data_IF_085185678048
#
_entry.id   IF_085185678048
#
_cell.length_a   1.000
_cell.length_b   1.000
_cell.length_c   1.000
_cell.angle_alpha   90.00
_cell.angle_beta   90.00
_cell.angle_gamma   90.00
#
_symmetry.space_group_name_H-M   'P 1'
#
loop_
_entity.id
_entity.type
_entity.pdbx_description
1 polymer ?
#
# COMPACT_ATOMS: atom_id res chain seq x y z
N UNK A 1 -10.00 22.76 -4.48
CA UNK A 1 -9.76 21.43 -4.32
C UNK A 1 -9.66 21.17 -2.84
N UNK A 2 -10.26 19.66 -2.35
CA UNK A 2 -10.80 19.43 -0.76
C UNK A 2 -8.94 19.85 0.00
N UNK A 3 -9.03 20.17 0.83
CA UNK A 3 -7.59 19.91 1.56
C UNK A 3 -8.24 20.07 2.78
N UNK A 4 -7.56 18.91 4.30
CA UNK A 4 -7.56 18.65 5.56
C UNK A 4 -7.27 20.22 5.95
N UNK A 5 -8.46 20.51 6.90
CA UNK A 5 -7.84 21.51 7.74
C UNK A 5 -7.02 21.19 9.16
N UNK A 6 -7.33 20.24 9.11
CA UNK A 6 -6.54 20.14 10.90
C UNK A 6 -5.89 18.62 11.38
N UNK A 7 -4.51 18.86 11.99
CA UNK A 7 -3.88 17.92 11.85
C UNK A 7 -5.19 16.20 12.26
N UNK A 8 -5.89 16.39 13.38
CA UNK A 8 -7.00 15.33 13.54
C UNK A 8 -7.63 14.74 12.53
N UNK A 9 -8.02 15.69 11.58
CA UNK A 9 -8.55 15.30 10.29
C UNK A 9 -7.41 14.09 9.46
N UNK A 10 -6.66 14.43 9.28
CA UNK A 10 -5.66 13.85 8.62
C UNK A 10 -5.35 12.71 9.53
N UNK A 11 -5.28 12.93 10.68
CA UNK A 11 -4.71 11.44 11.33
C UNK A 11 -6.16 10.32 10.83
N UNK A 12 -7.19 11.01 10.85
CA UNK A 12 -8.72 10.09 10.50
C UNK A 12 -8.09 9.35 8.86
N UNK A 13 -8.01 10.36 7.93
CA UNK A 13 -7.79 9.77 6.49
C UNK A 13 -6.82 8.91 6.64
N UNK A 14 -5.74 9.11 7.80
CA UNK A 14 -4.27 7.97 7.82
C UNK A 14 -5.20 6.61 7.96
N UNK A 15 -6.24 6.40 8.83
CA UNK A 15 -7.04 5.03 9.63
C UNK A 15 -7.45 4.69 8.43
N UNK A 16 -8.18 5.41 7.37
CA UNK A 16 -8.79 5.58 6.56
C UNK A 16 -7.93 4.28 5.25
N UNK A 17 -6.77 4.79 4.86
CA UNK A 17 -5.54 3.98 4.89
C UNK A 17 -5.25 2.94 4.94
N UNK A 18 -5.01 2.73 6.10
CA UNK A 18 -5.01 1.50 7.09
C UNK A 18 -6.14 0.45 7.03
N UNK A 19 -7.49 1.15 6.81
CA UNK A 19 -8.26 -0.34 7.05
C UNK A 19 -8.28 -0.51 5.50
N UNK A 20 -8.14 0.67 4.53
CA UNK A 20 -8.22 -0.01 2.90
C UNK A 20 -7.28 -0.46 2.79
N UNK A 21 -6.15 -0.31 2.76
CA UNK A 21 -4.74 -1.22 2.65
C UNK A 21 -4.76 -2.69 3.22
N UNK A 22 -5.62 -2.63 4.52
CA UNK A 22 -5.39 -3.97 4.66
C UNK A 22 -6.57 -4.95 4.62
N UNK A 23 -7.50 -4.09 3.52
CA UNK A 23 -8.78 -4.91 2.91
C UNK A 23 -9.07 -5.45 1.61
N UNK A 24 -7.92 -4.38 0.95
CA UNK A 24 -8.12 -4.61 -0.50
C UNK A 24 -7.77 -6.37 -0.84
N UNK A 25 -6.78 -6.85 -0.17
CA UNK A 25 -6.77 -8.35 -0.81
C UNK A 25 -7.87 -9.41 -0.51
N UNK A 26 -8.52 -8.95 0.24
CA UNK A 26 -9.76 -10.06 0.59
C UNK A 26 -10.63 -9.64 -0.94
N UNK A 27 -10.48 -9.01 -1.36
CA UNK A 27 -11.68 -8.95 -3.20
C UNK A 27 -11.09 -9.85 -3.50
N UNK A 28 -9.45 -9.98 -3.93
CA UNK A 28 -9.12 -11.43 -4.37
C UNK A 28 -9.46 -12.79 -3.59
N UNK A 29 -9.49 -12.56 -2.70
CA UNK A 29 -10.04 -14.14 -1.83
C UNK A 29 -11.66 -14.23 -2.43
N UNK A 30 -12.46 -13.24 -2.76
CA UNK A 30 -13.98 -13.24 -3.13
C UNK A 30 -13.71 -13.75 -4.42
N UNK A 31 -12.90 -13.77 -5.20
CA UNK A 31 -12.58 -14.14 -6.78
C UNK A 31 -12.79 -15.95 -6.78
N UNK A 32 -11.75 -16.83 -5.32
CA UNK A 32 -12.01 -17.79 -5.48
C UNK A 32 -10.69 -18.24 -5.79
N UNK A 33 -10.16 -19.65 -5.65
CA UNK A 33 -9.18 -20.33 -5.58
C UNK A 33 -8.45 -20.18 -7.28
N UNK A 34 -9.40 -20.62 -8.01
CA UNK A 34 -8.81 -20.88 -9.32
C UNK A 34 -8.71 -19.44 -10.45
N UNK A 35 -9.11 -18.27 -9.59
CA UNK A 35 -8.44 -16.88 -10.27
C UNK A 35 -7.60 -16.65 -9.37
N UNK A 36 -6.13 -16.57 -10.72
CA UNK A 36 -4.86 -16.55 -10.37
C UNK A 36 -4.59 -15.11 -9.85
N UNK A 37 -3.63 -14.20 -9.53
CA UNK A 37 -3.49 -13.02 -9.14
C UNK A 37 -3.08 -12.76 -10.62
N UNK A 38 -2.23 -12.63 -11.50
CA UNK A 38 -1.82 -12.37 -12.68
C UNK A 38 -3.47 -11.75 -13.35
N UNK A 39 -4.78 -12.43 -13.70
CA UNK A 39 -5.53 -12.24 -14.01
C UNK A 39 -6.57 -11.26 -13.05
N UNK A 40 -6.37 -11.21 -12.18
CA UNK A 40 -6.90 -10.63 -10.90
C UNK A 40 -6.63 -9.04 -11.02
N UNK A 41 -4.84 -9.21 -11.16
CA UNK A 41 -4.19 -7.71 -11.51
C UNK A 41 -4.29 -6.91 -12.43
N UNK A 42 -5.06 -7.73 -13.51
CA UNK A 42 -5.24 -6.55 -14.81
C UNK A 42 -6.73 -5.60 -14.20
N UNK A 43 -7.74 -6.02 -13.53
CA UNK A 43 -8.85 -5.61 -12.98
C UNK A 43 -8.56 -4.53 -11.67
N UNK A 44 -7.19 -5.10 -11.27
CA UNK A 44 -7.37 -4.11 -9.33
C UNK A 44 -6.05 -3.04 -9.98
N UNK A 45 -5.29 -3.02 -11.36
CA UNK A 45 -4.73 -1.53 -12.10
C UNK A 45 -5.84 -0.98 -12.58
N UNK A 46 -6.51 -1.41 -13.09
CA UNK A 46 -7.92 -0.69 -13.69
C UNK A 46 -8.77 0.13 -12.82
N UNK A 47 -9.01 -0.39 -11.78
CA UNK A 47 -9.86 0.16 -10.54
C UNK A 47 -8.80 1.25 -9.72
N UNK A 48 -7.39 1.43 -9.75
CA UNK A 48 -6.60 1.91 -9.59
C UNK A 48 -6.75 3.58 -10.30
N UNK A 49 -6.71 3.28 -11.38
CA UNK A 49 -6.88 4.11 -12.49
C UNK A 49 -7.94 4.92 -12.50
N UNK A 50 -9.02 3.97 -12.46
CA UNK A 50 -10.41 4.40 -12.65
C UNK A 50 -11.15 5.47 -11.41
N UNK A 51 -10.81 5.15 -10.22
CA UNK A 51 -10.77 5.58 -8.85
C UNK A 51 -10.14 6.81 -9.61
N UNK A 52 -8.59 7.11 -9.78
CA UNK A 52 -7.82 8.56 -9.83
C UNK A 52 -8.21 8.91 -10.43
N UNK A 53 -8.75 8.85 -11.65
CA UNK A 53 -10.08 9.72 -12.45
C UNK A 53 -10.89 10.44 -11.65
N UNK A 54 -11.73 9.53 -11.07
CA UNK A 54 -13.05 10.05 -10.22
C UNK A 54 -12.54 10.86 -9.17
N UNK A 55 -11.38 10.79 -8.41
CA UNK A 55 -10.95 11.27 -7.49
C UNK A 55 -10.94 13.09 -7.97
N UNK A 56 -9.93 13.06 -8.94
CA UNK A 56 -9.60 14.54 -9.57
C UNK A 56 -10.52 15.46 -10.52
N UNK A 57 -11.40 14.82 -10.70
CA UNK A 57 -12.74 15.21 -11.31
C UNK A 57 -13.75 15.56 -9.85
N UNK A 58 -13.89 15.02 -9.11
CA UNK A 58 -14.41 15.35 -7.92
C UNK A 58 -13.61 15.94 -6.38
N UNK A 59 -12.98 15.43 -5.55
CA UNK A 59 -12.35 16.17 -4.44
C UNK A 59 -11.39 16.87 -5.29
N UNK A 60 -10.73 16.74 -6.29
CA UNK A 60 -9.56 17.10 -6.81
C UNK A 60 -10.37 18.74 -7.45
N UNK A 61 -10.88 18.78 -7.73
CA UNK A 61 -12.13 19.82 -8.64
C UNK A 61 -13.19 20.56 -7.60
N UNK A 62 -13.81 19.97 -6.38
CA UNK A 62 -14.60 20.86 -5.52
C UNK A 62 -13.56 21.81 -4.23
N UNK A 63 -13.94 22.80 -3.69
CA UNK A 63 -13.57 23.50 -2.99
C UNK A 63 -12.70 25.03 -3.58
N UNK A 64 -12.29 26.27 -2.85
CA UNK A 64 -12.15 26.93 -3.15
C UNK A 64 -11.13 27.52 -2.76
N UNK A 65 -9.78 26.33 -2.27
CA UNK A 65 -8.85 25.92 -1.69
C UNK A 65 -7.65 25.53 -2.96
N UNK A 66 -6.51 25.81 -3.07
CA UNK A 66 -5.65 25.11 -3.89
C UNK A 66 -5.68 25.49 -5.60
N UNK A 67 -5.25 24.45 -5.57
CA UNK A 67 -4.73 24.12 -7.48
C UNK A 67 -5.93 23.14 -7.63
N UNK A 68 -7.09 23.00 -8.58
CA UNK A 68 -7.97 22.01 -9.12
C UNK A 68 -7.19 21.56 -10.22
N UNK A 69 -8.21 19.77 -10.48
CA UNK A 69 -7.21 19.16 -10.98
C UNK A 69 -6.87 19.45 -12.02
N UNK A 70 -7.86 20.51 -13.81
CA UNK A 70 -7.14 20.14 -14.85
C UNK A 70 -6.52 21.21 -14.71
N UNK A 71 -6.32 21.82 -13.72
CA UNK A 71 -5.56 23.30 -14.13
C UNK A 71 -4.54 23.18 -13.64
N UNK A 72 -4.29 22.55 -12.84
CA UNK A 72 -3.16 21.59 -11.93
C UNK A 72 -2.31 20.92 -12.95
N UNK A 73 -2.95 19.98 -14.20
CA UNK A 73 -2.16 18.91 -15.01
C UNK A 73 -2.02 20.14 -16.11
N UNK A 74 -2.59 20.95 -16.71
CA UNK A 74 -1.81 21.97 -17.30
C UNK A 74 -0.46 22.74 -17.02
N UNK A 75 -0.25 23.12 -16.20
CA UNK A 75 0.65 23.95 -15.43
C UNK A 75 1.91 22.88 -15.04
N UNK A 76 1.72 21.94 -15.02
CA UNK A 76 2.70 20.45 -14.30
C UNK A 76 4.12 20.69 -15.23
N UNK A 77 5.06 20.62 -14.53
CA UNK A 77 6.09 20.49 -15.43
C UNK A 77 6.43 19.29 -15.85
N UNK A 78 6.62 18.77 -16.37
CA UNK A 78 7.57 17.19 -17.00
C UNK A 78 8.13 16.59 -16.21
N UNK A 79 9.16 17.03 -15.21
CA UNK A 79 9.59 16.09 -14.66
C UNK A 79 9.24 15.80 -13.10
N UNK A 80 8.19 16.60 -12.53
CA UNK A 80 6.88 16.16 -11.83
C UNK A 80 6.29 15.32 -12.27
N UNK A 81 5.55 15.27 -13.12
CA UNK A 81 4.92 13.93 -14.23
C UNK A 81 5.27 13.15 -14.07
N UNK A 82 6.93 12.73 -14.47
CA UNK A 82 7.47 11.66 -14.63
C UNK A 82 8.08 11.36 -12.91
N UNK A 83 8.66 11.66 -12.07
CA UNK A 83 8.73 11.78 -10.55
C UNK A 83 7.58 10.18 -10.32
N UNK A 84 5.77 11.47 -10.38
CA UNK A 84 4.62 10.43 -10.19
C UNK A 84 4.97 9.32 -10.37
N UNK A 85 5.11 9.16 -11.80
CA UNK A 85 4.47 8.13 -12.91
C UNK A 85 5.49 6.82 -12.30
N UNK A 86 7.00 7.31 -12.08
CA UNK A 86 8.13 6.14 -11.62
C UNK A 86 7.72 5.45 -10.57
N UNK A 87 7.47 6.56 -9.51
CA UNK A 87 6.34 6.47 -8.58
C UNK A 87 5.54 5.28 -8.40
N UNK A 88 4.73 5.01 -9.38
CA UNK A 88 4.20 4.30 -9.66
C UNK A 88 4.35 2.55 -10.57
N UNK A 89 5.21 2.76 -11.43
CA UNK A 89 6.35 1.99 -11.69
C UNK A 89 6.97 1.38 -10.76
N UNK A 90 7.46 2.05 -9.83
CA UNK A 90 8.24 1.49 -8.63
C UNK A 90 7.44 0.39 -7.87
N UNK A 91 5.71 0.65 -7.21
CA UNK A 91 5.03 0.67 -6.35
C UNK A 91 4.39 -1.07 -7.28
N UNK A 92 4.76 -0.44 -9.01
CA UNK A 92 3.98 -1.73 -9.18
C UNK A 92 4.84 -2.95 -9.36
N UNK A 93 5.91 -2.79 -9.63
CA UNK A 93 7.67 -3.66 -9.75
C UNK A 93 7.20 -4.38 -8.22
N UNK A 94 7.12 -3.42 -7.17
CA UNK A 94 7.42 -3.97 -6.02
C UNK A 94 6.39 -4.67 -5.42
N UNK A 95 4.96 -4.76 -5.61
CA UNK A 95 3.54 -5.31 -5.37
C UNK A 95 3.74 -6.69 -6.08
N UNK A 96 4.08 -6.87 -7.65
CA UNK A 96 4.15 -8.13 -8.03
C UNK A 96 5.56 -8.93 -7.45
N UNK A 97 6.58 -8.35 -7.01
CA UNK A 97 7.57 -9.23 -6.11
C UNK A 97 6.99 -9.59 -5.27
N UNK A 98 6.41 -8.73 -4.02
CA UNK A 98 6.28 -8.99 -2.75
C UNK A 98 5.07 -10.55 -3.18
N UNK A 99 4.21 -10.60 -3.90
CA UNK A 99 3.28 -11.28 -4.35
C UNK A 99 3.76 -12.71 -4.62
N UNK A 100 4.91 -12.34 -5.60
CA UNK A 100 5.99 -13.61 -6.32
C UNK A 100 6.83 -14.46 -4.70
N UNK A 101 7.04 -13.61 -4.07
CA UNK A 101 8.04 -13.63 -2.58
C UNK A 101 6.62 -15.15 -1.89
N UNK A 102 5.62 -14.18 -1.76
CA UNK A 102 4.54 -14.82 -0.79
C UNK A 102 4.24 -16.57 -1.91
N UNK A 103 4.33 -16.47 -2.80
CA UNK A 103 3.95 -17.67 -3.41
C UNK A 103 5.28 -19.04 -3.31
N UNK A 104 6.42 -18.21 -3.38
CA UNK A 104 7.48 -18.92 -3.04
C UNK A 104 7.77 -19.54 -1.96
N UNK A 105 7.96 -18.56 -0.85
CA UNK A 105 8.58 -18.62 0.33
C UNK A 105 7.20 -18.60 1.43
N UNK A 106 6.25 -18.47 0.90
CA UNK A 106 5.11 -18.10 2.00
C UNK A 106 4.79 -17.16 2.21
N UNK A 107 3.59 -16.98 2.80
CA UNK A 107 3.01 -15.10 3.54
C UNK A 107 3.62 -14.73 4.86
N UNK A 108 3.79 -16.18 5.88
CA UNK A 108 4.35 -16.26 6.87
C UNK A 108 5.97 -15.61 7.43
N UNK A 109 6.62 -15.59 5.97
CA UNK A 109 7.81 -15.03 5.90
C UNK A 109 8.20 -14.15 5.21
N UNK A 110 7.47 -13.85 3.81
CA UNK A 110 7.97 -12.89 2.54
C UNK A 110 6.91 -12.04 3.29
N UNK A 111 5.85 -12.13 3.54
CA UNK A 111 5.37 -10.65 4.15
C UNK A 111 5.93 -9.75 5.04
N UNK A 112 6.14 -10.60 6.37
CA UNK A 112 6.72 -9.94 7.09
C UNK A 112 8.54 -8.87 7.02
N UNK A 113 9.19 -9.50 6.14
CA UNK A 113 10.34 -9.41 5.26
C UNK A 113 10.05 -7.96 4.61
N UNK A 114 8.89 -8.23 3.67
CA UNK A 114 8.78 -6.88 3.13
C UNK A 114 8.24 -5.85 3.53
N UNK A 115 7.34 -6.27 4.05
CA UNK A 115 6.47 -5.17 4.75
C UNK A 115 7.06 -4.46 5.78
N UNK A 116 7.58 -4.80 6.18
CA UNK A 116 8.44 -4.56 7.92
C UNK A 116 9.87 -3.58 7.47
N UNK A 117 10.50 -4.22 6.14
CA UNK A 117 11.65 -2.88 5.18
C UNK A 117 10.37 -2.01 4.28
N UNK A 118 9.77 -2.22 3.96
CA UNK A 118 8.87 -1.10 3.40
C UNK A 118 8.27 -0.04 4.35
N UNK A 119 8.10 -0.07 5.81
CA UNK A 119 7.69 0.48 6.69
C UNK A 119 9.13 1.05 7.09
N UNK A 120 9.81 0.31 8.05
CA UNK A 120 11.25 1.38 8.47
C UNK A 120 11.96 1.89 7.41
N UNK A 121 12.68 1.91 6.31
CA UNK A 121 13.03 2.11 5.00
C UNK A 121 12.05 3.60 4.51
N UNK A 122 11.34 3.35 4.22
CA UNK A 122 9.57 4.53 3.66
C UNK A 122 9.71 5.66 4.96
N UNK A 123 9.87 5.16 6.41
CA UNK A 123 9.21 6.09 6.99
C UNK A 123 10.89 7.03 7.36
N UNK A 124 11.79 6.23 7.33
CA UNK A 124 13.60 6.76 7.76
C UNK A 124 12.98 7.85 6.40
N UNK A 125 13.40 7.42 4.63
CA UNK A 125 13.31 7.88 3.68
C UNK A 125 12.56 9.35 3.60
N UNK A 126 11.41 8.86 4.07
CA UNK A 126 10.30 10.05 3.80
C UNK A 126 10.47 11.57 4.89
N UNK A 127 11.45 10.85 6.37
CA UNK A 127 11.40 11.58 7.31
C UNK A 127 12.61 12.84 6.75
N UNK A 128 13.82 11.71 6.47
CA UNK A 128 15.26 12.41 5.99
C UNK A 128 14.85 13.65 5.20
N UNK A 129 13.70 13.24 4.03
CA UNK A 129 13.58 14.39 2.90
C UNK A 129 13.19 15.20 3.17
N UNK A 130 11.60 15.35 4.33
CA UNK A 130 10.93 15.64 4.86
C UNK A 130 10.83 16.21 6.27
N UNK A 131 11.70 16.48 7.37
CA UNK A 131 11.50 16.06 8.54
C UNK A 131 9.61 16.56 8.91
N UNK A 132 8.91 16.18 9.73
CA UNK A 132 8.16 16.30 10.85
C UNK A 132 7.72 15.79 11.52
N UNK A 133 7.36 16.49 12.42
CA UNK A 133 6.89 15.81 13.96
C UNK A 133 8.29 15.38 15.04
N UNK A 134 8.23 14.54 15.93
CA UNK A 134 8.91 13.97 17.04
C UNK A 134 9.46 13.15 16.60
N UNK A 135 10.90 12.83 16.13
CA UNK A 135 11.52 11.87 15.65
C UNK A 135 11.72 10.82 16.42
N UNK A 136 11.30 11.16 18.24
CA UNK A 136 11.97 9.82 18.98
C UNK A 136 10.33 9.03 18.93
N UNK A 137 9.32 9.78 18.73
CA UNK A 137 7.74 8.97 19.17
C UNK A 137 7.92 8.10 17.73
N UNK A 138 8.31 9.18 16.52
CA UNK A 138 8.31 8.41 15.50
C UNK A 138 8.73 7.36 15.39
N UNK A 139 9.87 7.02 15.40
CA UNK A 139 11.33 6.01 15.22
C UNK A 139 10.76 4.87 16.27
N UNK A 140 10.52 5.13 17.42
CA UNK A 140 9.50 4.32 18.66
C UNK A 140 8.21 3.49 18.21
N UNK A 141 7.57 4.27 17.41
CA UNK A 141 6.38 4.24 16.70
C UNK A 141 6.59 3.00 15.65
N UNK A 142 7.72 3.34 14.72
CA UNK A 142 7.84 2.75 13.75
C UNK A 142 8.51 0.87 14.23
N UNK A 143 9.42 0.96 15.45
CA UNK A 143 10.16 -0.06 15.88
C UNK A 143 8.68 -0.79 16.39
N UNK A 144 7.86 -0.31 17.16
CA UNK A 144 6.70 -1.18 17.75
C UNK A 144 5.83 -1.56 16.76
N UNK A 145 5.32 -1.34 15.34
CA UNK A 145 4.64 -1.69 14.79
C UNK A 145 5.65 -2.90 13.98
N UNK A 146 6.90 -2.64 13.27
CA UNK A 146 8.74 -3.97 13.09
C UNK A 146 7.85 -4.86 14.19
N UNK A 147 7.97 -4.62 15.50
CA UNK A 147 8.17 -5.90 16.15
C UNK A 147 6.91 -6.40 16.12
N UNK A 148 5.39 -5.93 16.14
CA UNK A 148 4.10 -6.57 16.35
C UNK A 148 4.35 -7.26 14.39
N UNK A 149 4.86 -6.92 13.47
CA UNK A 149 4.76 -8.06 12.27
C UNK A 149 5.95 -9.37 12.46
N UNK A 150 7.21 -8.77 13.65
CA UNK A 150 7.57 -10.09 13.45
C UNK A 150 7.08 -10.73 14.54
N UNK A 151 6.19 -10.30 15.52
CA UNK A 151 5.26 -11.53 16.14
C UNK A 151 4.38 -11.81 15.57
N UNK A 152 3.88 -11.42 14.70
CA UNK A 152 2.57 -11.99 14.26
C UNK A 152 2.78 -13.21 12.67
N UNK A 153 4.25 -13.13 12.47
CA UNK A 153 5.32 -14.09 11.51
C UNK A 153 5.65 -15.43 12.42
N UNK A 154 5.97 -15.05 13.40
CA UNK A 154 6.22 -16.00 14.71
C UNK A 154 4.70 -16.91 14.82
N UNK A 155 4.05 -16.35 15.19
CA UNK A 155 2.32 -16.92 15.29
C UNK A 155 2.10 -17.21 14.27
N UNK A 156 2.12 -17.14 12.84
CA UNK A 156 1.37 -18.26 11.78
C UNK A 156 2.68 -19.13 11.75
N UNK A 157 4.21 -19.19 11.95
CA UNK A 157 4.84 -20.18 12.31
C UNK A 157 4.70 -21.14 12.97
N UNK A 158 4.08 -21.01 14.23
CA UNK A 158 4.00 -21.94 15.31
C UNK A 158 2.48 -22.92 14.98
N UNK A 159 2.02 -21.58 14.32
CA UNK A 159 0.27 -22.41 14.10
C UNK A 159 0.41 -23.31 12.97
N UNK A 160 0.81 -22.74 11.80
CA UNK A 160 1.52 -23.51 10.66
C UNK A 160 2.32 -24.79 10.64
N UNK A 161 1.37 -26.04 10.71
CA UNK A 161 2.30 -27.69 10.70
C UNK A 161 3.09 -27.85 9.45
N UNK A 162 2.57 -26.88 8.25
CA UNK A 162 3.46 -26.98 6.77
C UNK A 162 4.11 -26.16 7.09
N UNK A 163 5.72 -26.15 7.44
CA UNK A 163 6.88 -25.47 6.92
C UNK A 163 7.13 -26.02 5.52
N UNK A 164 6.95 -25.25 4.40
CA UNK A 164 7.65 -24.93 3.05
C UNK A 164 9.09 -24.66 3.27
N UNK A 165 9.80 -25.69 2.69
CA UNK A 165 11.05 -24.98 3.37
C UNK A 165 11.62 -23.22 2.64
N UNK A 166 12.10 -22.69 3.62
CA UNK A 166 12.33 -21.18 3.68
C UNK A 166 13.50 -21.06 2.52
N UNK A 167 12.54 -20.74 1.01
CA UNK A 167 13.40 -20.43 -0.19
C UNK A 167 14.29 -18.92 -0.20
N UNK A 168 15.91 -19.33 -0.41
CA UNK A 168 16.77 -17.89 -0.33
C UNK A 168 16.13 -17.34 -1.19
N UNK A 169 15.65 -17.70 -3.05
CA UNK A 169 14.84 -17.07 -3.53
C UNK A 169 13.76 -16.16 -3.67
N UNK A 170 12.75 -16.98 -2.12
CA UNK A 170 11.87 -15.84 -2.06
C UNK A 170 11.95 -14.63 -0.90
N UNK A 171 13.01 -14.92 0.05
CA UNK A 171 13.98 -13.87 1.08
C UNK A 171 14.09 -12.59 0.01
N UNK A 172 15.20 -13.45 -1.02
CA UNK A 172 15.00 -11.78 -2.19
C UNK A 172 14.48 -11.05 -2.28
N UNK A 173 13.50 -12.15 -3.10
CA UNK A 173 12.22 -11.16 -3.69
C UNK A 173 11.69 -10.26 -2.73
N UNK A 174 11.74 -10.61 -1.19
CA UNK A 174 10.55 -10.13 -0.28
C UNK A 174 11.72 -8.73 0.11
N UNK A 175 12.73 -9.14 -0.05
CA UNK A 175 13.80 -7.38 0.58
C UNK A 175 13.85 -6.79 -0.66
N UNK A 176 13.88 -7.36 -1.90
CA UNK A 176 13.48 -6.29 -3.08
C UNK A 176 12.55 -5.60 -3.27
N UNK A 177 11.21 -6.54 -2.90
CA UNK A 177 9.61 -5.98 -3.01
C UNK A 177 9.93 -4.71 -1.60
N UNK A 178 10.30 -4.99 -0.91
CA UNK A 178 9.98 -3.94 0.44
C UNK A 178 10.95 -3.20 0.07
N UNK A 179 12.09 -2.58 -0.48
CA UNK A 179 13.18 -1.91 -0.66
C UNK A 179 12.39 -0.95 -1.49
N UNK A 180 11.83 -1.53 -2.57
CA UNK A 180 11.01 -0.99 -4.07
C UNK A 180 9.88 0.12 -3.33
N UNK A 181 9.26 -0.75 -2.73
CA UNK A 181 7.99 -0.36 -1.69
C UNK A 181 8.35 0.88 -0.72
N UNK A 182 9.74 1.30 -0.44
CA UNK A 182 9.93 2.21 1.00
C UNK A 182 10.27 3.30 -0.56
N UNK A 183 10.79 2.79 -1.74
CA UNK A 183 10.93 4.48 -2.67
C UNK A 183 10.03 5.13 -3.20
N UNK A 184 8.96 4.18 -3.21
CA UNK A 184 7.97 4.47 -4.72
C UNK A 184 7.08 5.76 -3.48
N UNK A 185 6.60 5.57 -2.77
CA UNK A 185 6.01 7.10 -1.84
C UNK A 185 7.01 8.22 -2.12
N UNK A 186 8.51 7.97 -1.79
CA UNK A 186 9.16 9.35 -1.56
C UNK A 186 9.22 10.24 -3.70
N UNK A 187 8.87 8.70 -4.56
CA UNK A 187 8.87 9.46 -5.83
C UNK A 187 7.25 10.27 -5.97
N UNK A 188 6.42 10.05 -5.42
CA UNK A 188 5.35 10.84 -5.60
C UNK A 188 5.64 12.38 -4.39
N UNK A 189 5.85 11.85 -3.44
CA UNK A 189 6.22 13.31 -2.51
C UNK A 189 6.93 13.96 -3.21
N UNK A 190 8.38 13.67 -4.04
CA UNK A 190 8.82 14.50 -4.37
C UNK A 190 7.74 15.50 -5.52
N UNK A 191 7.38 15.04 -6.55
CA UNK A 191 6.55 15.82 -7.80
C UNK A 191 5.71 16.54 -6.97
N UNK A 192 5.43 16.47 -5.56
CA UNK A 192 4.42 17.39 -5.10
C UNK A 192 4.58 18.85 -4.42
N UNK A 193 3.63 19.48 -4.21
CA UNK A 193 4.37 21.08 -4.25
C UNK A 193 4.23 20.77 -2.35
N UNK A 194 5.05 21.54 -1.65
CA UNK A 194 5.04 21.78 -0.42
C UNK A 194 3.55 22.37 0.92
N UNK A 195 2.88 23.42 -0.05
CA UNK A 195 1.29 23.76 0.63
C UNK A 195 0.32 23.03 -0.85
N UNK A 196 -0.43 22.61 0.11
CA UNK A 196 -1.27 22.36 -0.55
C UNK A 196 -2.17 23.69 -1.01
N UNK A 197 -2.65 24.69 0.27
CA UNK A 197 -3.11 25.94 0.40
C UNK A 197 -2.78 26.61 -1.12
N UNK A 198 -1.38 26.81 -1.01
CA UNK A 198 -0.41 27.82 -1.97
C UNK A 198 0.21 27.06 -2.73
N UNK A 199 -0.24 26.64 -3.76
CA UNK A 199 0.74 25.44 -4.75
C UNK A 199 1.74 26.24 -5.55
N UNK A 200 3.23 25.65 -5.48
CA UNK A 200 3.89 26.29 -6.44
C UNK A 200 4.10 25.84 -8.24
N UNK A 201 4.21 26.58 -8.64
CA UNK A 201 3.95 26.49 -9.93
C UNK A 201 5.06 25.08 -10.41
N UNK A 202 4.64 24.54 -11.52
CA UNK A 202 5.37 23.52 -11.80
C UNK A 202 4.95 22.07 -11.21
N UNK A 203 4.88 22.52 -9.94
CA UNK A 203 4.43 21.46 -9.11
C UNK A 203 3.07 20.25 -8.99
N UNK A 204 2.95 19.43 -8.78
CA UNK A 204 1.90 18.52 -8.51
C UNK A 204 1.05 18.70 -7.17
N UNK A 205 -0.32 18.74 -7.51
CA UNK A 205 -1.21 18.97 -5.83
C UNK A 205 -1.37 17.22 -6.08
N UNK A 206 -1.93 16.88 -4.91
CA UNK A 206 -2.31 15.55 -4.27
C UNK A 206 -2.81 14.80 -5.35
N UNK A 207 -4.25 15.43 -5.91
CA UNK A 207 -4.97 14.79 -6.73
C UNK A 207 -4.48 14.36 -8.18
N UNK A 208 -3.26 15.37 -8.89
CA UNK A 208 -3.14 15.00 -9.79
C UNK A 208 -1.27 14.16 -10.05
N UNK A 209 -1.00 14.52 -8.89
CA UNK A 209 0.00 13.29 -8.33
C UNK A 209 -0.15 11.87 -8.14
N UNK A 210 -1.48 11.74 -7.49
CA UNK A 210 -2.07 10.34 -7.65
C UNK A 210 -2.62 9.83 -8.57
N UNK A 211 -3.04 10.92 -9.70
CA UNK A 211 -3.57 10.04 -10.81
C UNK A 211 -2.22 9.70 -11.78
N UNK A 212 -0.97 10.87 -12.08
CA UNK A 212 0.04 10.51 -12.68
C UNK A 212 0.52 8.90 -12.13
N UNK A 213 0.70 8.76 -10.37
CA UNK A 213 1.30 7.99 -10.18
C UNK A 213 0.08 6.21 -10.44
N UNK A 214 -1.11 6.37 -11.12
CA UNK A 214 -1.92 5.68 -11.35
C UNK A 214 -1.85 5.04 -12.83
N UNK A 215 -1.52 6.53 -13.84
CA UNK A 215 -1.52 6.18 -15.18
C UNK A 215 0.26 5.60 -15.06
N UNK A 216 1.28 5.67 -14.08
CA UNK A 216 2.60 4.80 -13.98
C UNK A 216 2.59 3.28 -14.12
N UNK A 217 1.51 2.89 -12.70
CA UNK A 217 1.13 1.80 -12.47
C UNK A 217 0.28 1.00 -14.01
N UNK A 218 0.00 1.60 -14.19
CA UNK A 218 -1.07 0.94 -15.69
C UNK A 218 -0.16 0.67 -16.86
N UNK A 219 0.41 1.67 -17.21
CA UNK A 219 1.39 1.65 -18.23
C UNK A 219 2.60 0.64 -18.02
N UNK A 220 2.93 0.59 -16.76
CA UNK A 220 3.93 -0.10 -16.28
C UNK A 220 3.25 -2.04 -16.41
N UNK A 221 1.65 -1.93 -16.00
CA UNK A 221 1.06 -2.95 -16.09
C UNK A 221 1.24 -4.17 -17.53
N UNK A 222 1.17 -2.98 -18.32
CA UNK A 222 0.76 -3.72 -19.62
C UNK A 222 2.12 -4.49 -19.85
N UNK A 223 3.59 -4.15 -19.28
CA UNK A 223 4.70 -5.29 -19.46
C UNK A 223 4.45 -5.61 -18.53
N UNK A 224 5.01 -5.37 -17.22
CA UNK A 224 4.80 -6.54 -16.05
C UNK A 224 4.07 -7.71 -16.04
N UNK A 225 2.88 -7.17 -16.01
CA UNK A 225 1.65 -8.35 -15.82
C UNK A 225 2.06 -9.49 -16.72
N UNK A 226 2.12 -8.65 -18.12
CA UNK A 226 2.27 -9.68 -19.32
C UNK A 226 3.16 -10.61 -19.34
N UNK A 227 4.08 -10.07 -18.65
CA UNK A 227 5.40 -11.02 -18.43
C UNK A 227 5.47 -12.14 -17.39
N UNK A 228 4.26 -11.64 -16.60
CA UNK A 228 3.95 -13.05 -15.29
C UNK A 228 3.32 -13.96 -15.74
N UNK A 229 2.29 -13.54 -16.90
CA UNK A 229 1.45 -14.12 -17.40
C UNK A 229 2.01 -14.92 -18.17
N UNK A 230 3.09 -14.82 -19.27
CA UNK A 230 3.96 -15.83 -19.93
C UNK A 230 5.30 -16.27 -19.06
N UNK A 231 5.56 -16.22 -18.05
CA UNK A 231 6.66 -16.77 -17.19
C UNK A 231 6.29 -16.64 -15.55
N UNK A 232 5.04 -17.36 -15.28
CA UNK A 232 4.35 -17.05 -13.60
C UNK A 232 5.47 -17.71 -12.79
N UNK A 233 5.69 -17.41 -11.86
CA UNK A 233 6.18 -17.64 -10.36
C UNK A 233 5.71 -18.81 -9.76
N UNK A 234 4.40 -19.58 -10.00
CA UNK A 234 3.98 -21.00 -9.89
C UNK A 234 2.80 -20.79 -11.00
N UNK A 235 2.82 -22.36 -11.42
CA UNK A 235 1.76 -22.93 -12.30
C UNK A 235 2.26 -22.49 -13.88
N UNK A 236 1.30 -22.70 -14.63
CA UNK A 236 1.12 -22.71 -16.23
C UNK A 236 0.88 -21.37 -16.42
N UNK A 237 1.55 -20.51 -17.80
CA UNK A 237 1.51 -19.76 -18.37
C UNK A 237 0.43 -19.67 -18.79
N UNK A 238 -0.55 -18.46 -18.30
CA UNK A 238 -1.34 -17.91 -18.68
C UNK A 238 -1.60 -16.89 -19.97
N UNK A 239 -3.20 -16.61 -20.23
CA UNK A 239 -3.45 -16.27 -21.59
C UNK A 239 -4.63 -14.80 -21.34
N UNK A 240 -4.19 -13.99 -22.63
CA UNK A 240 -5.53 -13.28 -22.36
C UNK A 240 -7.08 -14.26 -22.92
N UNK A 241 -6.78 -14.92 -23.18
CA UNK A 241 -8.24 -15.75 -23.25
C UNK A 241 -8.55 -16.74 -22.26
N UNK A 242 -7.91 -16.84 -21.21
CA UNK A 242 -7.84 -17.37 -19.57
C UNK A 242 -8.34 -15.88 -18.76
N UNK A 243 -7.96 -14.70 -19.05
CA UNK A 243 -8.66 -13.69 -18.63
C UNK A 243 -10.13 -13.55 -18.82
N UNK A 244 -10.18 -13.31 -20.05
CA UNK A 244 -11.94 -13.67 -21.04
C UNK A 244 -12.95 -14.69 -20.78
N UNK A 245 -12.58 -15.52 -20.04
CA UNK A 245 -13.30 -16.63 -19.02
C UNK A 245 -13.90 -15.94 -17.65
N UNK A 246 -13.39 -14.86 -17.00
CA UNK A 246 -14.14 -14.51 -15.96
C UNK A 246 -15.39 -14.15 -15.89
N UNK A 247 -16.09 -14.41 -15.09
CA UNK A 247 -17.72 -13.80 -15.27
C UNK A 247 -17.48 -12.08 -14.51
N UNK A 248 -18.42 -11.45 -14.79
CA UNK A 248 -18.36 -10.05 -14.34
C UNK A 248 -18.45 -9.83 -12.82
N UNK A 249 -19.10 -10.61 -12.36
CA UNK A 249 -18.34 -10.62 -10.78
C UNK A 249 -16.56 -10.71 -10.16
N UNK A 250 -16.55 -11.84 -10.82
CA UNK A 250 -14.57 -11.79 -10.51
C UNK A 250 -14.68 -10.74 -11.46
N UNK A 251 -14.53 -9.53 -12.30
CA UNK A 251 -13.75 -8.89 -12.98
C UNK A 251 -14.19 -7.56 -11.93
N UNK A 252 -15.57 -7.58 -11.26
CA UNK A 252 -15.68 -6.22 -10.34
C UNK A 252 -15.00 -6.66 -9.25
N UNK A 253 -14.70 -7.57 -8.68
CA UNK A 253 -13.89 -8.00 -7.37
C UNK A 253 -12.64 -7.25 -7.75
N UNK A 254 -11.78 -7.46 -8.76
CA UNK A 254 -10.73 -7.38 -9.35
C UNK A 254 -10.49 -5.21 -9.26
N UNK A 255 -11.77 -5.01 -9.97
CA UNK A 255 -11.88 -3.50 -9.61
C UNK A 255 -11.91 -3.07 -8.42
N UNK A 256 -12.72 -3.38 -7.84
CA UNK A 256 -13.22 -3.03 -6.50
C UNK A 256 -11.76 -3.52 -5.52
N UNK A 257 -10.91 -3.96 -5.52
CA UNK A 257 -9.48 -3.82 -5.16
C UNK A 257 -8.71 -2.97 -5.09
N UNK A 258 -8.43 -2.40 -6.59
CA UNK A 258 -7.86 -1.65 -7.21
C UNK A 258 -8.15 -0.08 -6.09
N UNK A 259 -9.78 0.06 -6.30
CA UNK A 259 -10.72 0.83 -6.12
C UNK A 259 -10.43 1.20 -4.43
N UNK A 260 -10.33 0.41 -3.36
CA UNK A 260 -10.30 0.16 -2.23
C UNK A 260 -8.94 0.61 -1.90
N UNK A 261 -7.42 -0.35 -2.57
CA UNK A 261 -6.31 0.26 -2.70
C UNK A 261 -6.23 1.56 -2.68
N UNK A 262 -6.61 2.38 -3.95
CA UNK A 262 -6.41 3.68 -4.14
C UNK A 262 -6.98 4.83 -3.43
N UNK A 263 -8.26 4.74 -2.85
CA UNK A 263 -9.24 5.59 -1.93
C UNK A 263 -7.71 5.18 -0.49
N UNK A 264 -7.27 4.33 -0.20
CA UNK A 264 -6.17 4.49 0.89
C UNK A 264 -4.88 5.13 0.72
N UNK A 265 -4.30 5.22 -1.02
CA UNK A 265 -3.23 5.55 -1.33
C UNK A 265 -3.80 7.56 -1.55
N UNK A 266 -5.12 7.74 -1.85
CA UNK A 266 -5.54 8.68 -1.96
C UNK A 266 -5.49 9.39 -0.31
N UNK A 267 -6.09 8.77 0.54
CA UNK A 267 -6.25 9.35 1.91
C UNK A 267 -4.78 10.08 2.89
N UNK A 268 -3.74 8.70 2.26
CA UNK A 268 -2.74 8.88 2.42
C UNK A 268 -1.66 10.07 2.03
N UNK A 269 -1.88 10.13 0.80
CA UNK A 269 -1.28 11.86 0.48
C UNK A 269 -1.63 12.62 0.31
N UNK A 270 -3.21 12.90 0.69
CA UNK A 270 -4.01 14.10 1.15
C UNK A 270 -3.81 14.55 2.42
N UNK A 271 -3.71 13.68 3.94
CA UNK A 271 -3.32 13.80 4.80
C UNK A 271 -1.84 14.29 5.32
N UNK A 272 -1.03 13.84 3.92
CA UNK A 272 0.35 13.79 4.16
C UNK A 272 0.83 15.84 4.65
N UNK A 273 -0.35 16.55 3.72
CA UNK A 273 -0.19 18.07 4.22
C UNK A 273 -0.53 18.61 5.37
N UNK A 274 -1.02 17.82 6.55
CA UNK A 274 -0.97 18.03 8.01
C UNK A 274 0.06 17.34 8.66
N UNK A 275 -0.55 15.78 8.23
CA UNK A 275 0.88 15.02 8.76
C UNK A 275 2.02 14.96 8.66
N UNK A 276 2.26 15.29 6.99
CA UNK A 276 3.67 14.89 7.31
C UNK A 276 3.86 13.72 6.25
N UNK A 277 4.89 13.40 4.86
CA UNK A 277 4.71 11.93 4.51
C UNK A 277 5.23 11.28 5.22
N UNK A 278 6.00 11.11 6.28
CA UNK A 278 6.64 9.93 6.97
C UNK A 278 5.69 9.84 8.01
N UNK A 279 4.40 10.21 8.62
CA UNK A 279 3.68 9.99 9.60
C UNK A 279 2.46 9.45 8.26
N UNK A 280 2.24 9.90 7.70
CA UNK A 280 1.03 9.34 6.64
C UNK A 280 1.05 7.92 6.31
N UNK A 281 2.74 7.92 5.72
CA UNK A 281 3.24 6.55 5.35
C UNK A 281 3.31 6.03 6.80
N UNK A 282 3.59 6.06 7.90
CA UNK A 282 3.51 5.13 8.44
C UNK A 282 2.95 4.72 9.46
N UNK A 283 1.54 5.41 9.45
CA UNK A 283 0.39 5.07 9.69
C UNK A 283 -0.45 4.10 8.37
N UNK A 284 0.25 4.53 7.48
CA UNK A 284 -0.82 3.48 6.57
C UNK A 284 0.04 2.26 6.19
N UNK A 285 1.51 1.69 6.80
CA UNK A 285 1.74 0.74 7.06
C UNK A 285 0.96 0.08 8.35
N UNK A 286 -0.09 0.46 9.13
CA UNK A 286 -0.41 0.03 10.06
C UNK A 286 -1.68 -1.08 9.61
N UNK A 287 -2.12 -0.94 8.05
CA UNK A 287 -2.72 -1.37 7.39
C UNK A 287 -2.45 -3.58 8.16
N UNK A 288 -1.08 -3.96 7.92
CA UNK A 288 -0.83 -4.96 8.51
C UNK A 288 -1.55 -5.95 10.14
N UNK A 289 -2.02 -4.52 11.12
CA UNK A 289 -2.69 -4.81 12.01
C UNK A 289 -4.44 -4.97 11.25
N UNK A 290 -4.39 -4.41 10.35
CA UNK A 290 -6.43 -4.98 9.82
C UNK A 290 -6.44 -5.87 8.88
N UNK A 291 -5.26 -6.09 8.50
CA UNK A 291 -5.22 -8.02 7.78
C UNK A 291 -5.03 -8.84 8.81
N UNK A 292 -4.19 -8.81 9.77
CA UNK A 292 -4.65 -9.15 11.02
C UNK A 292 -5.44 -9.33 11.67
N UNK A 293 -6.28 -8.55 11.73
CA UNK A 293 -8.03 -8.75 12.43
C UNK A 293 -8.34 -9.48 11.48
N UNK A 294 -8.81 -9.04 9.60
CA UNK A 294 -9.30 -10.21 8.87
C UNK A 294 -8.52 -11.47 9.14
N UNK A 295 -7.82 -11.66 9.32
CA UNK A 295 -7.04 -13.18 9.62
C UNK A 295 -7.63 -13.84 10.58
N UNK A 296 -7.35 -13.06 12.05
CA UNK A 296 -8.09 -13.88 13.15
C UNK A 296 -8.96 -13.71 13.34
N UNK A 297 -9.96 -13.21 13.21
CA UNK A 297 -11.53 -12.71 13.16
C UNK A 297 -12.52 -13.07 12.44
N UNK A 298 -12.31 -13.11 11.20
CA UNK A 298 -12.90 -13.25 10.11
C UNK A 298 -12.85 -14.41 9.66
N UNK A 299 -11.37 -15.05 8.98
CA UNK A 299 -11.14 -16.05 8.05
C UNK A 299 -10.84 -16.88 9.04
N UNK A 300 -10.57 -16.94 10.69
CA UNK A 300 -10.08 -17.66 11.38
C UNK A 300 -9.35 -18.43 11.22
N UNK A 301 -8.00 -18.11 10.79
CA UNK A 301 -7.07 -18.36 10.42
C UNK A 301 -6.19 -19.36 11.34
N UNK A 302 -6.30 -18.60 12.71
CA UNK A 302 -5.80 -19.43 14.10
C UNK A 302 -6.78 -19.89 15.02
N UNK A 303 -7.98 -20.86 14.02
CA UNK A 303 -8.92 -21.75 14.73
C UNK A 303 -8.02 -23.26 15.56
N UNK A 304 -8.55 -23.21 16.77
CA UNK A 304 -8.07 -24.58 17.47
C UNK A 304 -6.26 -23.84 17.75
N UNK A 305 -5.50 -23.04 17.58
CA UNK A 305 -4.74 -22.55 18.28
C UNK A 305 -4.12 -22.74 19.60
N UNK A 306 -3.06 -22.89 19.80
CA UNK A 306 -2.76 -23.33 21.46
C UNK A 306 -2.44 -21.86 22.11
N UNK A 307 -2.38 -22.23 23.77
CA UNK A 307 -2.34 -20.99 24.31
C UNK A 307 -0.69 -20.14 23.92
N UNK A 308 0.13 -20.48 23.81
CA UNK A 308 0.72 -19.98 23.28
C UNK A 308 1.01 -19.09 21.69
N UNK A 309 0.34 -19.83 20.98
CA UNK A 309 -0.06 -19.20 19.73
C UNK A 309 -1.11 -17.57 20.30
N UNK A 310 -1.75 -18.08 20.79
CA UNK A 310 -3.07 -16.83 21.24
C UNK A 310 -2.35 -16.05 22.02
N UNK A 311 -1.00 -16.30 23.04
CA UNK A 311 -0.33 -15.41 23.73
C UNK A 311 0.49 -13.89 22.63
N UNK A 312 1.26 -15.31 21.68
CA UNK A 312 1.52 -14.14 20.29
C UNK A 312 0.83 -12.92 19.65
N UNK A 313 -0.64 -13.91 19.16
CA UNK A 313 -1.67 -13.02 18.87
C UNK A 313 -1.82 -11.68 19.81
N UNK A 314 -2.06 -11.68 21.01
CA UNK A 314 -2.39 -11.00 21.69
C UNK A 314 -1.26 -9.59 22.26
N UNK A 315 0.26 -10.46 22.33
CA UNK A 315 1.16 -9.15 22.19
C UNK A 315 1.41 -8.70 20.40
N UNK A 316 1.17 -9.39 19.79
CA UNK A 316 1.11 -8.77 18.27
C UNK A 316 -0.30 -7.23 18.29
N UNK A 317 -1.09 -7.38 18.92
CA UNK A 317 -2.19 -6.44 18.51
C UNK A 317 -1.51 -5.09 19.73
N UNK A 318 -1.52 -5.39 20.72
CA UNK A 318 -0.90 -4.67 21.91
C UNK A 318 0.38 -4.05 21.03
N UNK A 319 1.35 -4.43 20.78
CA UNK A 319 2.64 -3.60 19.76
C UNK A 319 2.16 -2.85 18.69
N UNK A 320 1.17 -3.34 17.68
CA UNK A 320 0.31 -2.68 17.02
C UNK A 320 -0.28 -1.32 17.91
N UNK A 321 -1.14 -1.65 18.65
CA UNK A 321 -1.61 0.03 19.19
C UNK A 321 -0.56 0.71 19.90
N UNK A 322 0.29 -0.06 20.45
CA UNK A 322 1.33 1.16 21.15
C UNK A 322 1.65 1.40 19.98
N UNK A 323 2.44 1.14 19.33
CA UNK A 323 3.32 1.62 18.01
C UNK A 323 2.40 2.72 17.09
N UNK A 324 1.08 2.85 16.80
CA UNK A 324 0.27 3.30 16.44
C UNK A 324 -0.07 4.25 16.96
N UNK A 325 -0.23 4.68 18.07
CA UNK A 325 -0.31 5.67 19.49
C UNK A 325 1.02 6.44 18.88
N UNK A 326 2.11 5.97 19.42
CA UNK A 326 3.36 6.75 19.27
C UNK A 326 3.63 7.39 18.26
N UNK A 327 3.35 6.72 16.66
CA UNK A 327 3.09 7.30 15.17
C UNK A 327 1.88 8.93 15.09
N UNK A 328 0.95 8.71 16.05
CA UNK A 328 -0.23 9.80 15.97
C UNK A 328 0.30 11.13 16.80
N UNK A 329 1.29 10.46 17.99
CA UNK A 329 1.64 11.81 19.10
C UNK A 329 2.82 12.52 18.07
N UNK A 330 3.23 11.57 17.05
CA UNK A 330 4.43 12.02 16.67
C UNK A 330 4.60 13.56 16.08
N UNK A 331 3.47 13.83 15.67
CA UNK A 331 2.96 14.64 14.93
C UNK A 331 2.01 15.51 15.44
N UNK A 332 1.32 15.88 16.79
CA UNK A 332 0.42 15.84 17.62
C UNK A 332 1.65 17.45 18.28
#
# INVERSE_FOLDING_TARGET
MFIPQSYTLAIILCFITMICWGSWGNTQKLTGKSWRFELFYWDYVFGILLFSILLGFTMGSSGNSGRGFIQDIKQAEGHNILHAMIGGVIFNASNILLVAAMAIAGMAVAFPVGVGIALALGVIINYVYTPHGNPTLLFGGVAMVVLAIIIDAAAYKKHSLSLKKVSGKGITLSISAGILMALFYRFVASSMVTSFEVPEPGKLTPYSAIFFFAVGVFISNLLFNWLIMKQPFEGNPLTFKDYAKGTFDIHLNGVLGGVIWNIGMSMSIIASGKAGFAISYGLGQGATLIAALWGVFIWKEFKGATKSVNTLIFLMFVAYLAGLALLVYAGA
#
